data_IF_270632220138
#
_entry.id   IF_270632220138
#
_cell.length_a   1.000
_cell.length_b   1.000
_cell.length_c   1.000
_cell.angle_alpha   90.00
_cell.angle_beta   90.00
_cell.angle_gamma   90.00
#
_symmetry.space_group_name_H-M   'P 1'
#
loop_
_entity.id
_entity.type
_entity.pdbx_description
1 polymer ?
#
# COMPACT_ATOMS: atom_id res chain seq x y z
N UNK A 1 -12.57 -16.03 9.68
CA UNK A 1 -11.90 -16.07 10.44
C UNK A 1 -11.18 -14.97 9.29
N UNK A 2 -11.10 -13.71 9.42
CA UNK A 2 -10.16 -12.46 9.18
C UNK A 2 -9.08 -12.88 9.36
N UNK A 3 -7.90 -13.01 8.56
CA UNK A 3 -6.19 -13.26 8.56
C UNK A 3 -5.60 -11.74 8.50
N UNK A 4 -5.52 -11.28 10.15
CA UNK A 4 -5.35 -9.85 10.04
C UNK A 4 -3.67 -9.73 9.86
N UNK A 5 -3.20 -8.41 9.57
CA UNK A 5 -1.82 -8.79 8.75
C UNK A 5 -1.22 -7.97 10.60
N UNK A 6 0.19 -8.32 10.52
CA UNK A 6 0.62 -8.15 11.87
C UNK A 6 1.04 -6.35 11.80
N UNK A 7 1.16 -6.26 10.68
CA UNK A 7 1.19 -4.20 10.33
C UNK A 7 -0.03 -3.91 9.59
N UNK A 8 -0.30 -2.93 9.51
CA UNK A 8 -1.77 -1.89 8.84
C UNK A 8 -0.78 -1.12 7.40
N UNK A 9 -1.58 -1.25 6.77
CA UNK A 9 -0.61 -0.52 5.61
C UNK A 9 -1.43 0.72 4.62
N UNK A 10 -1.75 2.31 4.95
CA UNK A 10 -2.21 3.03 4.15
C UNK A 10 -1.62 2.73 2.65
N UNK A 11 -2.35 2.75 1.57
CA UNK A 11 -2.25 2.65 0.05
C UNK A 11 -2.92 3.99 -0.78
N UNK A 12 -1.67 4.44 -1.19
CA UNK A 12 -2.06 5.89 -2.28
C UNK A 12 -1.71 5.11 -3.30
N UNK A 13 -2.55 5.90 -4.58
CA UNK A 13 -3.06 5.47 -5.67
C UNK A 13 -2.71 6.26 -6.68
N UNK A 14 -1.83 6.15 -7.77
CA UNK A 14 -1.51 7.32 -8.78
C UNK A 14 -2.55 7.81 -9.36
N UNK A 15 -2.58 8.91 -9.58
CA UNK A 15 -4.05 9.77 -9.85
C UNK A 15 -3.71 10.05 -11.53
N UNK A 16 -2.56 10.10 -11.79
CA UNK A 16 -2.12 10.02 -13.71
C UNK A 16 -2.07 8.51 -13.83
N UNK A 17 -2.00 7.93 -13.01
CA UNK A 17 -1.63 6.75 -13.57
C UNK A 17 -2.21 5.10 -12.94
N UNK A 18 -3.82 4.75 -13.43
CA UNK A 18 -4.54 4.16 -12.95
C UNK A 18 -4.10 2.45 -12.35
N UNK A 19 -3.81 2.13 -11.76
CA UNK A 19 -3.48 1.06 -10.95
C UNK A 19 -2.09 0.74 -10.37
N UNK A 20 -1.47 1.79 -10.53
CA UNK A 20 -0.33 2.04 -10.22
C UNK A 20 -0.38 2.30 -8.24
N UNK A 21 0.08 1.60 -7.38
CA UNK A 21 -0.16 1.13 -5.49
C UNK A 21 0.88 1.47 -4.99
N UNK A 22 1.26 2.35 -4.16
CA UNK A 22 2.35 2.45 -3.31
C UNK A 22 1.42 2.02 -1.84
N UNK A 23 2.09 0.64 -0.92
CA UNK A 23 1.42 0.44 0.34
C UNK A 23 2.55 0.66 1.43
N UNK A 24 2.67 1.83 1.93
CA UNK A 24 3.34 2.57 3.36
C UNK A 24 2.68 1.82 4.65
N UNK A 25 3.58 1.35 5.80
CA UNK A 25 3.32 0.99 7.25
C UNK A 25 2.37 2.63 7.85
N UNK A 26 1.25 2.07 8.13
CA UNK A 26 0.42 3.28 9.18
C UNK A 26 1.49 3.78 10.06
N UNK A 27 1.98 3.19 10.51
CA UNK A 27 3.08 3.71 11.94
C UNK A 27 4.34 4.56 11.47
N UNK A 28 4.22 4.49 10.16
CA UNK A 28 5.63 5.18 9.56
C UNK A 28 5.60 6.42 8.57
N UNK A 29 6.63 7.44 8.60
CA UNK A 29 6.31 8.32 8.00
C UNK A 29 5.99 8.12 6.40
N UNK A 30 5.00 8.51 5.72
CA UNK A 30 4.78 8.93 4.14
C UNK A 30 6.10 9.11 3.54
N UNK A 31 7.00 8.56 2.62
CA UNK A 31 7.35 8.94 1.50
C UNK A 31 7.52 10.15 1.45
N UNK A 32 8.49 11.18 0.77
CA UNK A 32 7.90 12.48 0.21
C UNK A 32 7.51 12.67 -1.09
N UNK A 33 8.00 11.23 -2.13
CA UNK A 33 7.74 10.88 -3.36
C UNK A 33 6.45 10.85 -3.48
N UNK A 34 5.33 10.59 -2.51
CA UNK A 34 3.95 10.57 -2.43
C UNK A 34 3.14 11.72 -2.50
N UNK A 35 3.47 12.57 -3.38
CA UNK A 35 2.81 13.94 -3.16
C UNK A 35 1.34 13.95 -2.97
N UNK A 36 0.82 14.70 -2.70
CA UNK A 36 -1.08 14.81 -3.29
C UNK A 36 -1.30 15.21 -4.13
N UNK A 37 -0.29 15.94 -5.21
CA UNK A 37 -0.63 16.23 -6.68
C UNK A 37 -0.37 15.14 -7.27
N UNK A 38 0.12 13.88 -7.27
CA UNK A 38 0.47 12.66 -8.23
C UNK A 38 -0.42 11.76 -7.32
N UNK A 39 -0.45 11.36 -6.24
CA UNK A 39 -0.57 10.29 -5.42
C UNK A 39 -2.04 10.70 -4.07
N UNK A 40 -3.28 9.70 -4.35
CA UNK A 40 -4.32 9.76 -3.80
C UNK A 40 -4.38 8.48 -2.64
N UNK A 41 -4.66 9.00 -1.21
CA UNK A 41 -5.08 8.01 -0.52
C UNK A 41 -6.47 7.18 -0.93
N UNK A 42 -6.02 5.65 -1.39
CA UNK A 42 -6.59 4.90 -1.74
C UNK A 42 -7.86 4.27 0.02
N UNK A 43 -7.15 3.61 0.42
CA UNK A 43 -7.57 2.56 1.22
C UNK A 43 -6.28 1.93 2.74
N UNK A 44 -6.84 1.41 3.64
CA UNK A 44 -6.06 0.76 5.07
C UNK A 44 -6.20 -0.39 4.39
N UNK A 45 -4.87 -1.72 4.54
CA UNK A 45 -5.40 -2.74 4.00
C UNK A 45 -4.84 -3.24 6.25
N UNK A 46 -5.59 -3.69 6.82
CA UNK A 46 -5.50 -4.23 8.00
C UNK A 46 -5.68 -5.86 7.91
N UNK A 47 -6.21 -6.93 7.01
CA UNK A 47 -6.41 -7.50 6.91
C UNK A 47 -5.99 -8.54 5.38
N UNK A 48 -5.55 -9.47 4.92
CA UNK A 48 -5.45 -10.07 3.87
C UNK A 48 -6.74 -10.21 2.83
N UNK A 49 -8.16 -9.81 3.68
CA UNK A 49 -9.01 -9.58 2.82
C UNK A 49 -9.37 -7.86 2.66
N UNK A 50 -8.58 -7.08 3.37
CA UNK A 50 -8.80 -5.51 2.88
C UNK A 50 -8.04 -4.92 1.27
N UNK A 51 -7.07 -6.21 0.94
CA UNK A 51 -6.71 -5.35 0.00
C UNK A 51 -6.77 -6.10 -1.30
N UNK A 52 -6.54 -5.50 -2.78
CA UNK A 52 -7.16 -6.28 -3.54
C UNK A 52 -6.27 -7.63 -3.92
N UNK A 53 -6.63 -8.74 -4.76
CA UNK A 53 -5.74 -10.03 -5.21
C UNK A 53 -4.52 -9.86 -5.41
N UNK A 54 -3.58 -8.68 -5.80
CA UNK A 54 -2.70 -8.39 -6.07
C UNK A 54 -1.71 -7.83 -5.16
N UNK A 55 -1.72 -7.52 -3.62
CA UNK A 55 -1.10 -6.80 -2.85
C UNK A 55 -0.95 -8.56 -1.99
N UNK A 56 0.03 -8.62 -1.93
CA UNK A 56 1.57 -9.02 -1.79
C UNK A 56 1.57 -9.11 -0.01
N UNK A 57 1.28 -9.16 0.97
CA UNK A 57 1.48 -8.78 2.98
C UNK A 57 2.92 -9.36 2.79
N UNK A 58 3.56 -10.41 2.30
CA UNK A 58 4.62 -10.77 2.58
C UNK A 58 5.87 -9.60 2.00
N UNK A 59 5.34 -9.56 0.43
CA UNK A 59 6.15 -8.56 -0.09
C UNK A 59 6.34 -7.16 0.35
N UNK A 60 4.95 -6.83 0.77
CA UNK A 60 4.82 -5.46 1.56
C UNK A 60 5.55 -5.57 2.77
N UNK A 61 5.56 -6.44 4.09
CA UNK A 61 6.39 -6.33 5.00
C UNK A 61 7.87 -6.53 4.65
N UNK A 62 8.41 -7.17 3.54
CA UNK A 62 9.72 -7.04 3.31
C UNK A 62 10.23 -5.67 2.87
N UNK A 63 9.31 -5.00 1.94
CA UNK A 63 9.73 -3.67 1.12
C UNK A 63 9.72 -2.74 2.54
N UNK A 64 8.46 -2.88 3.00
CA UNK A 64 9.08 -1.48 3.87
C UNK A 64 9.66 -2.00 5.10
N UNK A 65 9.90 -2.99 5.50
CA UNK A 65 11.37 -3.06 5.74
C UNK A 65 12.56 -2.50 5.70
N UNK A 66 12.65 -2.42 4.56
CA UNK A 66 13.68 -2.16 3.92
C UNK A 66 13.81 -0.53 3.16
N UNK A 67 12.87 -0.47 2.09
CA UNK A 67 12.95 0.72 1.63
C UNK A 67 12.01 2.08 2.13
N UNK A 68 11.14 1.11 3.03
CA UNK A 68 10.06 1.86 4.28
C UNK A 68 8.42 2.60 2.97
N UNK A 69 8.60 1.62 2.05
CA UNK A 69 7.61 1.22 1.12
C UNK A 69 7.12 0.47 0.35
N UNK A 70 6.29 -0.38 -0.13
CA UNK A 70 5.76 -0.94 -1.13
C UNK A 70 4.93 -0.90 -2.82
N UNK A 71 5.71 -0.95 -3.47
CA UNK A 71 4.64 -0.78 -4.77
C UNK A 71 4.42 -1.56 -5.69
N UNK A 72 3.19 -1.99 -6.07
CA UNK A 72 2.44 -2.49 -6.86
C UNK A 72 1.67 -2.26 -8.05
N UNK A 73 0.98 -3.29 -8.51
CA UNK A 73 -0.05 -2.83 -9.37
C UNK A 73 -1.14 -2.91 -9.22
N UNK A 74 -2.40 -2.34 -9.04
CA UNK A 74 -3.66 -3.00 -8.64
C UNK A 74 -4.49 -2.77 -9.86
N UNK A 75 -5.05 -4.00 -10.49
CA UNK A 75 -6.01 -3.94 -11.79
C UNK A 75 -7.45 -3.53 -11.67
N UNK A 76 -7.69 -2.92 -10.70
CA UNK A 76 -8.44 -2.61 -10.56
C UNK A 76 -8.66 -0.99 -9.49
N UNK A 77 -7.88 -0.84 -9.57
CA UNK A 77 -7.46 0.98 -8.61
C UNK A 77 -7.63 2.03 -9.27
#
# INVERSE_FOLDING_TARGET
MREQLRDAYNVFCRKHKPGLCCAVREDRPVPSFLDAESWAFGYTVRSKSDGPVSFQSKAAQEANSRLGFYLFHDVCA
#
